data_IF_916883932915
#
_entry.id   IF_916883932915
#
_cell.length_a   1.000
_cell.length_b   1.000
_cell.length_c   1.000
_cell.angle_alpha   90.00
_cell.angle_beta   90.00
_cell.angle_gamma   90.00
#
_symmetry.space_group_name_H-M   'P 1'
#
loop_
_entity.id
_entity.type
_entity.pdbx_description
1 polymer ?
#
# COMPACT_ATOMS: atom_id res chain seq x y z
N UNK A 1 7.95 1.80 20.18
CA UNK A 1 6.94 1.61 19.49
C UNK A 1 7.29 2.45 18.08
N UNK A 2 6.46 1.41 16.69
CA UNK A 2 6.43 2.37 15.54
C UNK A 2 5.72 4.33 15.51
N UNK A 3 6.32 5.02 15.17
CA UNK A 3 5.24 5.75 14.65
C UNK A 3 3.74 5.77 13.89
N UNK A 4 2.93 6.39 13.98
CA UNK A 4 1.35 6.23 13.21
C UNK A 4 2.49 6.39 11.28
N UNK A 5 3.23 7.29 10.95
CA UNK A 5 3.94 7.40 9.89
C UNK A 5 4.23 5.85 9.19
N UNK A 6 5.26 4.85 10.61
CA UNK A 6 5.76 4.22 9.70
C UNK A 6 4.54 2.93 9.64
N UNK A 7 3.47 3.00 10.52
CA UNK A 7 2.57 2.01 10.50
C UNK A 7 1.25 1.85 8.83
N UNK A 8 1.80 3.35 8.52
CA UNK A 8 0.96 4.16 7.37
C UNK A 8 1.93 3.42 6.18
N UNK A 9 3.05 3.33 6.71
CA UNK A 9 4.02 2.90 5.01
C UNK A 9 3.96 1.34 5.49
N UNK A 10 3.74 0.97 6.26
CA UNK A 10 3.58 -0.67 6.61
C UNK A 10 1.76 -0.91 6.11
N UNK A 11 0.89 -0.27 6.27
CA UNK A 11 -0.50 -0.50 5.46
C UNK A 11 -0.14 -0.05 3.75
N UNK A 12 0.64 0.84 3.28
CA UNK A 12 0.64 1.42 2.00
C UNK A 12 1.57 -0.19 1.07
N UNK A 13 2.20 -0.36 1.93
CA UNK A 13 3.30 -1.48 1.30
C UNK A 13 1.99 -2.95 0.82
N UNK A 14 1.56 -3.22 1.95
CA UNK A 14 0.66 -4.29 1.74
C UNK A 14 -0.58 -3.89 1.12
N UNK A 15 -1.35 -2.46 1.31
CA UNK A 15 -2.32 -2.86 -0.23
C UNK A 15 -1.53 -2.31 -1.56
N UNK A 16 -0.51 -2.19 -1.75
CA UNK A 16 0.50 -2.35 -2.69
C UNK A 16 0.46 -3.55 -3.29
N UNK A 17 0.88 -4.62 -2.72
CA UNK A 17 1.16 -6.12 -2.54
C UNK A 17 0.05 -6.82 -2.86
N UNK A 18 -1.22 -6.57 -1.99
CA UNK A 18 -2.43 -6.54 -2.33
C UNK A 18 -3.00 -6.91 -3.50
N UNK A 19 -3.00 -5.71 -4.13
CA UNK A 19 -3.29 -4.70 -5.73
C UNK A 19 -2.16 -5.40 -6.62
N UNK A 20 -1.08 -5.90 -6.33
CA UNK A 20 -0.16 -6.14 -7.12
C UNK A 20 0.60 -4.69 -7.46
N UNK A 21 0.35 -3.69 -7.16
CA UNK A 21 0.42 -2.25 -8.35
C UNK A 21 2.23 -2.21 -7.25
N UNK A 22 2.71 -1.47 -8.29
CA UNK A 22 4.59 -0.47 -8.15
C UNK A 22 4.21 0.61 -8.03
N UNK A 23 5.25 1.08 -7.24
CA UNK A 23 5.61 2.56 -6.98
C UNK A 23 5.35 3.23 -7.90
N UNK A 24 5.01 2.99 -9.51
CA UNK A 24 5.06 4.00 -10.04
C UNK A 24 3.30 4.09 -10.73
N UNK A 25 2.44 3.01 -10.63
CA UNK A 25 1.28 2.61 -10.39
C UNK A 25 0.53 3.36 -9.78
N UNK A 26 1.17 3.64 -8.15
CA UNK A 26 0.32 4.17 -7.35
C UNK A 26 0.47 5.55 -7.06
N UNK A 27 2.00 6.07 -7.90
CA UNK A 27 2.54 7.36 -8.54
C UNK A 27 1.37 7.81 -9.14
N UNK A 28 0.87 7.48 -9.97
CA UNK A 28 -0.30 7.66 -11.19
C UNK A 28 -1.57 7.76 -10.50
N UNK A 29 -1.90 6.79 -9.70
CA UNK A 29 -3.35 7.31 -9.02
C UNK A 29 -3.51 7.93 -7.56
N UNK A 30 -2.20 8.41 -7.38
CA UNK A 30 -2.36 9.73 -6.56
C UNK A 30 -1.57 10.87 -6.95
N UNK A 31 -1.49 10.73 -8.41
CA UNK A 31 -1.08 12.37 -9.53
C UNK A 31 0.47 12.53 -8.62
N UNK A 32 1.18 12.05 -8.34
CA UNK A 32 2.86 12.13 -7.56
C UNK A 32 3.31 11.46 -8.41
N UNK A 33 4.83 11.97 -8.75
CA UNK A 33 5.99 11.14 -9.10
C UNK A 33 6.26 9.76 -8.12
N UNK A 34 6.57 9.23 -8.81
CA UNK A 34 6.87 7.92 -8.42
C UNK A 34 8.92 7.93 -7.65
N UNK A 35 9.27 9.09 -7.18
CA UNK A 35 10.35 9.48 -6.74
C UNK A 35 9.29 9.79 -5.30
N UNK A 36 8.74 10.37 -5.54
CA UNK A 36 7.75 11.25 -3.95
C UNK A 36 6.96 9.91 -3.15
N UNK A 37 6.41 9.18 -3.85
CA UNK A 37 6.33 7.55 -3.36
C UNK A 37 7.58 6.97 -2.76
N UNK A 38 8.61 6.99 -3.49
CA UNK A 38 9.81 6.28 -3.00
C UNK A 38 10.21 6.96 -1.71
N UNK A 39 10.53 8.05 -1.80
CA UNK A 39 10.63 8.42 -0.99
C UNK A 39 9.36 8.88 0.27
N UNK A 40 8.31 8.75 0.65
CA UNK A 40 7.77 8.73 1.30
C UNK A 40 7.19 7.21 2.13
N UNK A 41 7.50 6.01 1.09
CA UNK A 41 7.67 4.81 1.26
C UNK A 41 9.03 4.11 2.40
N UNK A 42 10.28 5.12 2.29
CA UNK A 42 11.27 5.10 2.56
C UNK A 42 11.24 5.61 4.24
N UNK A 43 10.66 6.81 4.61
CA UNK A 43 10.04 7.76 5.64
C UNK A 43 11.52 9.20 5.13
N UNK A 44 11.79 9.22 4.21
CA UNK A 44 12.57 10.62 3.84
C UNK A 44 11.82 11.29 3.33
N UNK A 45 10.35 11.43 3.19
CA UNK A 45 9.82 12.29 3.30
C UNK A 45 8.42 11.88 4.09
N UNK A 46 7.78 12.99 4.31
CA UNK A 46 6.01 13.09 5.44
C UNK A 46 5.02 12.62 4.35
N UNK A 47 4.06 11.82 4.71
CA UNK A 47 2.65 11.74 4.04
C UNK A 47 1.64 12.74 4.66
N UNK A 48 1.27 13.54 3.98
CA UNK A 48 0.36 14.55 4.26
C UNK A 48 -0.95 14.23 4.48
N UNK A 49 -2.32 14.80 5.07
CA UNK A 49 -3.36 14.77 5.28
C UNK A 49 -4.26 14.56 4.26
N UNK A 50 -3.72 15.51 3.09
CA UNK A 50 -4.28 15.13 1.42
C UNK A 50 -3.96 13.99 0.28
N UNK A 51 -2.33 13.37 1.50
CA UNK A 51 -2.07 12.40 0.78
C UNK A 51 -3.21 11.24 1.14
N UNK A 52 -3.36 10.99 2.28
CA UNK A 52 -4.17 10.43 3.31
C UNK A 52 -5.38 10.13 2.57
N UNK A 53 -5.98 11.17 2.09
CA UNK A 53 -7.75 11.38 1.17
C UNK A 53 -7.23 10.68 -0.03
N UNK A 54 -6.04 10.78 -1.09
CA UNK A 54 -5.75 10.11 -2.13
C UNK A 54 -5.55 9.07 -2.19
N UNK A 55 -4.82 8.08 -0.85
CA UNK A 55 -4.61 6.87 -0.68
C UNK A 55 -6.22 6.30 -0.64
N UNK A 56 -6.75 7.12 0.23
CA UNK A 56 -8.30 6.47 0.62
C UNK A 56 -9.08 6.60 -1.06
N UNK A 57 -9.02 7.39 -1.69
CA UNK A 57 -9.76 7.55 -2.95
C UNK A 57 -9.14 6.60 -3.79
N UNK A 58 -7.82 6.19 -3.64
CA UNK A 58 -7.56 5.69 -4.41
C UNK A 58 -7.67 4.05 -4.17
N UNK A 59 -7.33 3.36 -3.11
CA UNK A 59 -8.24 2.30 -2.60
C UNK A 59 -9.30 2.16 -2.55
N UNK A 60 -10.36 2.90 -2.27
CA UNK A 60 -11.63 3.07 -2.20
C UNK A 60 -11.93 2.05 -0.86
N UNK A 61 -11.18 2.69 0.56
CA UNK A 61 -10.90 2.48 1.72
C UNK A 61 -11.47 4.16 2.20
N UNK A 62 -12.09 4.03 3.41
CA UNK A 62 -12.11 5.30 4.12
C UNK A 62 -10.43 5.41 4.92
N UNK A 63 -10.12 6.74 5.29
CA UNK A 63 -8.90 7.20 5.96
C UNK A 63 -8.71 6.34 7.60
N UNK A 64 -9.88 6.30 8.05
CA UNK A 64 -9.86 5.42 9.23
C UNK A 64 -9.60 3.80 9.36
N UNK A 65 -9.91 3.90 8.26
CA UNK A 65 -9.51 1.84 7.63
C UNK A 65 -8.25 1.93 7.65
N UNK A 66 -7.66 2.64 6.87
CA UNK A 66 -6.35 2.69 6.60
C UNK A 66 -5.20 2.82 7.87
N UNK A 67 -5.71 3.81 9.30
CA UNK A 67 -4.73 3.77 9.83
C UNK A 67 -5.06 2.78 11.07
N UNK A 68 -6.59 1.84 11.07
CA UNK A 68 -6.50 0.91 11.75
C UNK A 68 -5.34 -0.59 11.69
N UNK A 69 -4.84 -0.39 10.51
CA UNK A 69 -3.68 -1.28 10.13
C UNK A 69 -3.65 -1.75 8.84
N UNK A 70 -2.35 -2.70 8.70
CA UNK A 70 -2.03 -3.50 7.22
C UNK A 70 -3.27 -4.55 6.77
N UNK A 71 -3.27 -5.25 7.84
CA UNK A 71 -4.53 -6.40 7.70
C UNK A 71 -6.01 -6.17 7.32
N UNK A 72 -6.14 -5.20 8.43
CA UNK A 72 -7.85 -4.53 8.35
C UNK A 72 -8.11 -3.74 7.36
N UNK A 73 -6.90 -3.05 6.61
CA UNK A 73 -6.78 -2.14 5.56
C UNK A 73 -7.16 -3.01 4.22
N UNK A 74 -6.40 -3.99 4.13
CA UNK A 74 -6.35 -5.25 2.85
C UNK A 74 -7.86 -6.23 2.69
N UNK A 75 -8.14 -6.23 3.89
CA UNK A 75 -9.81 -6.53 4.17
C UNK A 75 -10.83 -5.90 3.37
N UNK A 76 -10.37 -4.49 3.61
CA UNK A 76 -11.44 -3.71 3.09
C UNK A 76 -11.34 -3.40 1.66
N UNK A 77 -10.26 -3.93 0.93
CA UNK A 77 -10.00 -3.57 -0.39
C UNK A 77 -11.34 -4.62 -1.40
N UNK A 78 -12.36 -4.06 -2.64
CA UNK A 78 -13.12 -4.18 -3.26
C UNK A 78 -12.75 -5.40 -4.11
N UNK A 79 -13.13 -6.71 -4.36
CA UNK A 79 -12.73 -8.15 -4.75
C UNK A 79 -11.88 -7.59 -6.21
N UNK A 80 -12.77 -6.51 -6.96
CA UNK A 80 -12.23 -6.47 -8.54
C UNK A 80 -10.60 -5.75 -7.96
N UNK A 81 -10.45 -5.14 -6.88
CA UNK A 81 -8.98 -4.65 -6.71
C UNK A 81 -7.81 -5.59 -5.90
N UNK A 82 -8.32 -6.71 -5.98
CA UNK A 82 -6.85 -7.91 -5.54
C UNK A 82 -6.47 -8.83 -6.76
N UNK A 83 -5.05 -8.24 -6.51
CA UNK A 83 -4.40 -9.18 -7.59
C UNK A 83 -5.04 -10.30 -7.65
N UNK A 84 -4.83 -11.17 -9.21
CA UNK A 84 -5.43 -12.08 -9.40
C UNK A 84 -4.73 -13.30 -8.94
N UNK A 85 -3.26 -12.91 -8.83
CA UNK A 85 -2.04 -13.90 -8.49
C UNK A 85 -1.43 -13.37 -7.26
N UNK A 86 -1.27 -13.55 -6.32
CA UNK A 86 -0.13 -12.92 -5.05
C UNK A 86 1.38 -13.36 -4.71
N UNK A 87 2.28 -13.22 -5.68
CA UNK A 87 3.60 -13.34 -5.48
C UNK A 87 4.08 -14.69 -5.99
N UNK A 88 3.61 -14.45 -7.54
CA UNK A 88 4.63 -15.39 -8.65
C UNK A 88 5.69 -14.94 -8.99
N UNK A 89 7.01 -16.01 -8.54
CA UNK A 89 6.72 -17.14 -8.27
C UNK A 89 7.40 -18.24 -6.98
N UNK A 90 6.90 -18.58 -6.47
CA UNK A 90 6.80 -20.44 -5.34
C UNK A 90 7.85 -20.69 -6.07
N UNK A 91 9.43 -20.90 -5.53
CA UNK A 91 10.18 -21.86 -6.01
C UNK A 91 9.55 -22.86 -4.41
N UNK A 92 9.64 -24.35 -4.55
CA UNK A 92 9.12 -25.15 -4.17
C UNK A 92 10.56 -25.77 -3.27
N UNK A 93 10.52 -25.66 -2.12
CA UNK A 93 11.66 -26.23 -1.07
C UNK A 93 11.00 -27.86 -1.47
N UNK A 94 12.25 -28.25 -2.26
CA UNK A 94 12.41 -30.20 -2.16
C UNK A 94 12.48 -30.39 -0.94
N UNK A 95 12.16 -31.56 -0.36
CA UNK A 95 12.82 -32.12 0.90
C UNK A 95 13.53 -33.20 0.14
N UNK A 96 15.01 -33.05 0.32
CA UNK A 96 15.76 -34.68 0.43
C UNK A 96 15.54 -35.51 1.33
#
# INVERSE_FOLDING_TARGET
>A
MPSTAAYLRLTVAALMFATGERQGDLADGLGITQGQVSRKQTGSALWSLDDLDRLAAHYGIPVPDLLCGADHAVSRLPATRRAAHLGGAQTTIALD
#
